data_IF_034279236901
#
_entry.id   IF_034279236901
#
_cell.length_a   1.000
_cell.length_b   1.000
_cell.length_c   1.000
_cell.angle_alpha   90.00
_cell.angle_beta   90.00
_cell.angle_gamma   90.00
#
_symmetry.space_group_name_H-M   'P 1'
#
loop_
_entity.id
_entity.type
_entity.pdbx_description
1 polymer ?
#
# COMPACT_ATOMS: atom_id res chain seq x y z
N UNK A 1 -61.20 -46.01 5.57
CA UNK A 1 -60.93 -45.13 4.40
C UNK A 1 -61.32 -43.64 4.90
N UNK A 2 -59.74 -42.83 4.77
CA UNK A 2 -59.64 -41.57 5.25
C UNK A 2 -58.83 -40.75 3.86
N UNK A 3 -59.10 -40.27 3.36
CA UNK A 3 -58.73 -39.31 2.53
C UNK A 3 -57.47 -38.29 2.83
N UNK A 4 -56.23 -38.33 2.09
CA UNK A 4 -55.30 -37.35 2.34
C UNK A 4 -55.72 -36.33 1.21
N UNK A 5 -55.71 -35.18 2.13
CA UNK A 5 -55.43 -34.01 1.18
C UNK A 5 -54.22 -33.60 1.43
N UNK A 6 -53.54 -32.90 0.15
CA UNK A 6 -51.86 -32.70 0.02
C UNK A 6 -52.20 -31.10 -0.11
N UNK A 7 -51.43 -30.44 0.83
CA UNK A 7 -51.18 -28.66 0.81
C UNK A 7 -49.79 -28.40 0.13
N UNK A 8 -50.56 -27.89 -1.64
CA UNK A 8 -49.05 -27.31 -2.39
C UNK A 8 -49.01 -25.77 -1.63
N UNK A 9 -47.55 -25.78 -0.84
CA UNK A 9 -47.02 -24.44 -0.32
C UNK A 9 -46.02 -24.00 -1.72
N UNK A 10 -47.00 -22.80 -1.92
CA UNK A 10 -46.41 -22.11 -3.31
C UNK A 10 -44.82 -21.09 -2.81
N UNK A 11 -43.88 -21.42 -2.58
CA UNK A 11 -43.14 -20.43 -2.13
C UNK A 11 -42.58 -19.22 -2.82
N UNK A 12 -42.72 -18.28 -2.54
CA UNK A 12 -43.19 -17.11 -3.08
C UNK A 12 -41.53 -16.39 -3.02
N UNK A 13 -40.40 -16.65 -4.10
CA UNK A 13 -38.81 -15.79 -3.72
C UNK A 13 -39.02 -14.42 -4.20
N UNK A 14 -38.82 -13.59 -2.84
CA UNK A 14 -39.10 -12.18 -3.01
C UNK A 14 -38.30 -11.93 -3.06
N UNK A 15 -37.53 -10.90 -4.57
CA UNK A 15 -36.39 -10.32 -5.12
C UNK A 15 -36.32 -9.05 -4.25
N UNK A 16 -35.20 -8.86 -3.45
CA UNK A 16 -34.94 -7.57 -3.00
C UNK A 16 -34.13 -6.71 -3.51
N UNK A 17 -34.72 -5.94 -4.37
CA UNK A 17 -34.23 -4.97 -4.78
C UNK A 17 -33.32 -3.80 -4.24
N UNK A 18 -32.49 -4.11 -2.98
CA UNK A 18 -31.60 -3.28 -2.78
C UNK A 18 -31.03 -1.95 -3.61
N UNK A 19 -32.03 -1.05 -3.15
CA UNK A 19 -31.61 0.67 -3.26
C UNK A 19 -30.25 1.06 -3.04
N UNK A 20 -29.96 1.48 -4.01
CA UNK A 20 -28.38 1.58 -4.24
C UNK A 20 -28.22 3.16 -3.85
N UNK A 21 -29.21 3.92 -3.31
CA UNK A 21 -29.19 5.51 -3.53
C UNK A 21 -29.05 5.89 -2.17
N UNK A 22 -28.39 5.39 -1.21
CA UNK A 22 -27.71 6.16 0.43
C UNK A 22 -26.11 6.08 0.09
N UNK A 23 -25.30 5.53 -0.78
CA UNK A 23 -23.92 4.90 -0.67
C UNK A 23 -23.38 6.17 -1.51
N UNK A 24 -23.94 6.97 -2.51
CA UNK A 24 -23.44 7.53 -3.24
C UNK A 24 -23.32 9.13 -3.06
N UNK A 25 -24.38 10.17 -2.30
CA UNK A 25 -24.11 11.20 -1.62
C UNK A 25 -22.91 11.13 -0.58
N UNK A 26 -22.55 10.16 0.21
CA UNK A 26 -21.27 10.32 1.15
C UNK A 26 -19.65 10.35 0.25
N UNK A 27 -19.76 9.34 -0.78
CA UNK A 27 -19.03 9.68 -1.88
C UNK A 27 -18.50 11.06 -2.47
N UNK A 28 -19.60 11.50 -2.69
CA UNK A 28 -19.52 12.83 -3.75
C UNK A 28 -19.30 14.10 -2.59
N UNK A 29 -19.85 14.08 -1.26
CA UNK A 29 -19.27 14.90 -0.14
C UNK A 29 -17.48 14.93 0.28
N UNK A 30 -17.21 13.76 -0.07
CA UNK A 30 -15.70 13.77 0.09
C UNK A 30 -14.92 13.60 -0.72
N UNK A 31 -15.41 14.12 -2.14
CA UNK A 31 -14.52 14.11 -3.52
C UNK A 31 -14.63 16.03 -3.87
N UNK A 32 -15.84 16.30 -3.57
CA UNK A 32 -15.42 17.64 -3.67
C UNK A 32 -14.83 18.59 -2.68
N UNK A 33 -14.41 17.99 -1.26
CA UNK A 33 -13.23 18.53 -0.10
C UNK A 33 -11.61 18.20 -0.73
N UNK A 34 -11.90 17.04 -1.73
CA UNK A 34 -10.12 16.72 -2.34
C UNK A 34 -10.09 18.09 -2.99
N UNK A 35 -8.39 18.56 -2.58
CA UNK A 35 -7.16 19.46 -3.52
C UNK A 35 -6.93 19.42 -4.43
N UNK A 36 -6.43 19.11 -5.40
CA UNK A 36 -5.49 18.86 -6.39
C UNK A 36 -4.80 19.87 -7.25
N UNK A 37 -3.67 19.77 -8.01
CA UNK A 37 -3.68 21.00 -8.74
C UNK A 37 -4.26 20.87 -10.01
N UNK A 38 -4.56 22.45 -10.58
CA UNK A 38 -5.02 22.31 -11.72
C UNK A 38 -5.01 21.30 -12.80
N UNK A 39 -6.30 20.85 -13.41
CA UNK A 39 -6.30 19.68 -14.56
C UNK A 39 -6.61 18.73 -13.72
N UNK A 40 -6.18 18.30 -12.44
CA UNK A 40 -6.32 17.21 -11.87
C UNK A 40 -7.30 16.53 -11.75
N UNK A 41 -8.09 15.46 -12.21
CA UNK A 41 -9.49 14.99 -11.58
C UNK A 41 -9.59 13.79 -10.58
N UNK A 42 -9.96 13.71 -8.86
CA UNK A 42 -10.40 12.53 -8.85
C UNK A 42 -11.35 12.03 -8.63
N UNK A 43 -12.05 10.44 -8.70
CA UNK A 43 -12.86 10.00 -9.37
C UNK A 43 -12.63 8.69 -8.03
N UNK A 44 -14.38 8.36 -7.74
CA UNK A 44 -14.01 7.19 -7.26
C UNK A 44 -13.89 6.32 -8.23
N UNK A 45 -12.91 4.36 -8.02
CA UNK A 45 -12.95 3.49 -8.83
C UNK A 45 -13.30 2.46 -8.79
N UNK A 46 -13.41 2.51 -7.49
CA UNK A 46 -13.85 1.12 -6.33
C UNK A 46 -14.25 1.14 -4.96
N UNK A 47 -15.25 0.54 -4.90
CA UNK A 47 -15.25 -0.10 -3.40
C UNK A 47 -15.02 -1.25 -2.96
N UNK A 48 -13.83 -0.73 -2.31
CA UNK A 48 -13.39 -2.53 -1.19
C UNK A 48 -12.94 -2.13 0.10
N UNK A 49 -13.70 -3.32 0.64
CA UNK A 49 -13.81 -3.06 2.25
C UNK A 49 -12.06 -3.09 2.82
N UNK A 50 -11.64 -1.82 3.37
CA UNK A 50 -10.27 -1.91 4.25
C UNK A 50 -9.26 -2.38 2.60
N UNK A 51 -9.29 -1.82 1.53
CA UNK A 51 -8.28 -1.47 0.52
C UNK A 51 -6.90 -1.12 1.09
N UNK A 52 -6.02 -1.88 0.74
CA UNK A 52 -4.66 -1.71 1.01
C UNK A 52 -3.67 -1.70 -0.07
N UNK A 53 -3.26 -2.48 -0.40
CA UNK A 53 -1.97 -2.90 -1.36
C UNK A 53 -2.96 -3.27 -2.59
N UNK A 54 -1.97 -2.72 -4.07
CA UNK A 54 -2.84 -2.65 -5.40
C UNK A 54 -1.31 -3.45 -6.12
N UNK A 55 -1.67 -4.31 -6.60
CA UNK A 55 -1.39 -4.89 -7.93
C UNK A 55 -2.02 -4.72 -9.57
N UNK A 56 -1.98 -4.47 -10.36
CA UNK A 56 -2.38 -4.72 -11.97
C UNK A 56 -1.86 -5.53 -12.35
N UNK A 57 -2.51 -6.67 -13.04
CA UNK A 57 -2.36 -7.42 -13.71
C UNK A 57 -2.09 -6.67 -15.48
N UNK A 58 -0.83 -6.66 -15.92
CA UNK A 58 -0.78 -6.12 -17.63
C UNK A 58 -1.49 -6.43 -18.26
N UNK A 59 -1.68 -8.35 -18.12
CA UNK A 59 -2.48 -8.90 -19.31
C UNK A 59 -4.11 -8.82 -19.07
N UNK A 60 -4.58 -8.42 -18.04
CA UNK A 60 -6.02 -8.47 -17.80
C UNK A 60 -6.53 -6.80 -17.31
N UNK A 61 -5.61 -5.68 -17.22
CA UNK A 61 -6.31 -4.90 -16.15
C UNK A 61 -7.12 -4.81 -15.17
N UNK A 62 -6.85 -6.21 -14.42
CA UNK A 62 -7.64 -6.82 -13.10
C UNK A 62 -6.30 -5.75 -11.67
N UNK A 63 -7.13 -5.22 -11.01
CA UNK A 63 -6.51 -4.62 -10.05
C UNK A 63 -7.08 -5.97 -9.25
N UNK A 64 -5.78 -6.53 -8.47
CA UNK A 64 -5.37 -7.32 -6.83
C UNK A 64 -5.28 -6.14 -5.92
N UNK A 65 -6.36 -6.55 -4.83
CA UNK A 65 -6.53 -5.74 -3.18
C UNK A 65 -5.86 -6.16 -2.67
N UNK A 66 -5.10 -6.10 -1.61
CA UNK A 66 -4.82 -6.87 -0.23
C UNK A 66 -5.13 -5.91 1.05
N UNK A 67 -5.36 -6.64 1.63
CA UNK A 67 -6.07 -5.98 3.54
C UNK A 67 -5.20 -6.20 4.31
N UNK A 68 -4.80 -5.57 5.75
CA UNK A 68 -5.23 -5.90 6.89
C UNK A 68 -6.33 -7.14 7.53
N UNK A 69 -7.23 -7.42 6.80
CA UNK A 69 -8.13 -8.52 6.87
C UNK A 69 -7.27 -9.62 6.41
N UNK A 70 -8.51 -11.17 6.36
CA UNK A 70 -8.50 -12.27 5.81
C UNK A 70 -8.49 -12.53 4.38
N UNK A 71 -8.84 -10.57 3.97
CA UNK A 71 -8.88 -11.09 2.31
C UNK A 71 -8.72 -10.27 0.80
N UNK A 72 -8.06 -11.44 0.31
CA UNK A 72 -7.81 -10.54 -1.34
C UNK A 72 -9.21 -10.14 -1.96
N UNK A 73 -9.57 -9.12 -2.56
CA UNK A 73 -10.37 -8.89 -4.12
C UNK A 73 -9.60 -8.64 -5.33
N UNK A 74 -10.70 -8.63 -5.85
CA UNK A 74 -10.39 -8.03 -7.21
C UNK A 74 -11.56 -7.48 -7.98
N UNK A 75 -10.88 -6.68 -8.66
CA UNK A 75 -11.71 -5.23 -9.24
C UNK A 75 -10.92 -5.10 -10.98
N UNK A 76 -12.41 -4.83 -11.51
CA UNK A 76 -12.05 -4.94 -13.01
C UNK A 76 -13.02 -3.45 -13.13
N UNK A 77 -12.62 -3.14 -14.20
CA UNK A 77 -12.94 -1.76 -14.99
C UNK A 77 -12.94 -2.60 -16.07
N UNK A 78 -14.42 -2.88 -16.65
CA UNK A 78 -14.60 -3.71 -18.00
C UNK A 78 -14.98 -2.76 -19.48
N UNK A 79 -15.03 -1.43 -19.16
CA UNK A 79 -15.03 -0.63 -20.39
C UNK A 79 -14.55 0.68 -20.08
N UNK A 80 -13.38 0.36 -19.43
CA UNK A 80 -12.13 1.35 -19.33
C UNK A 80 -13.12 3.15 -19.18
N UNK A 81 -14.41 3.04 -18.61
CA UNK A 81 -14.87 4.65 -18.34
C UNK A 81 -13.91 5.12 -16.78
N UNK A 82 -13.64 4.63 -16.27
CA UNK A 82 -12.26 4.59 -15.02
C UNK A 82 -13.39 4.65 -13.68
N UNK A 83 -14.55 3.86 -14.37
CA UNK A 83 -14.87 3.22 -12.65
C UNK A 83 -15.72 2.27 -12.88
N UNK A 84 -15.32 0.99 -11.87
CA UNK A 84 -15.29 -0.58 -11.91
C UNK A 84 -16.40 -1.31 -11.48
N UNK A 85 -16.80 -1.95 -12.48
CA UNK A 85 -18.04 -2.48 -12.42
C UNK A 85 -17.87 -3.75 -11.49
N UNK A 86 -16.84 -3.96 -11.52
CA UNK A 86 -16.90 -6.08 -10.98
C UNK A 86 -15.89 -5.78 -10.05
N UNK A 87 -16.64 -5.93 -8.86
CA UNK A 87 -15.68 -6.07 -7.50
C UNK A 87 -15.84 -7.39 -6.85
N UNK A 88 -14.81 -8.32 -6.50
CA UNK A 88 -15.28 -10.05 -5.98
C UNK A 88 -14.10 -10.08 -4.93
N UNK A 89 -14.60 -11.33 -4.63
CA UNK A 89 -13.94 -11.62 -3.22
C UNK A 89 -13.01 -12.89 -3.67
N UNK A 90 -11.98 -12.88 -3.77
CA UNK A 90 -11.48 -13.96 -4.71
C UNK A 90 -10.89 -15.08 -3.49
N UNK A 91 -10.17 -14.79 -2.16
CA UNK A 91 -9.69 -15.48 -1.14
C UNK A 91 -10.28 -15.09 0.74
N UNK A 92 -10.09 -15.83 1.10
CA UNK A 92 -11.22 -15.54 2.75
C UNK A 92 -9.96 -16.46 3.44
N UNK A 93 -9.89 -16.10 4.74
CA UNK A 93 -8.64 -16.76 6.17
C UNK A 93 -7.87 -16.86 5.31
N UNK A 94 -6.60 -15.50 4.82
CA UNK A 94 -5.47 -15.55 4.76
C UNK A 94 -5.16 -14.76 5.83
N UNK A 95 -3.74 -15.22 6.35
CA UNK A 95 -3.23 -14.16 7.74
C UNK A 95 -2.63 -12.85 6.73
N UNK A 96 -3.15 -12.07 7.28
CA UNK A 96 -2.89 -10.59 6.67
C UNK A 96 -2.44 -10.71 5.34
N UNK A 97 -3.34 -10.78 4.40
CA UNK A 97 -2.87 -10.37 2.77
C UNK A 97 -2.26 -9.34 2.57
N UNK A 98 -1.58 -8.62 3.27
CA UNK A 98 -1.83 -6.82 2.69
C UNK A 98 -0.84 -6.78 1.66
N UNK A 99 0.38 -7.55 1.25
CA UNK A 99 1.23 -6.96 0.13
C UNK A 99 0.38 -8.00 -1.18
N UNK A 100 0.36 -7.27 -1.82
CA UNK A 100 0.26 -7.88 -2.99
C UNK A 100 1.19 -7.44 -4.25
N UNK A 101 1.77 -8.47 -5.21
CA UNK A 101 2.42 -8.11 -6.56
C UNK A 101 2.29 -9.30 -7.70
N UNK A 102 2.51 -8.28 -8.89
CA UNK A 102 2.29 -9.27 -9.84
C UNK A 102 3.90 -9.73 -10.43
N UNK A 103 3.78 -10.77 -11.20
CA UNK A 103 4.94 -11.03 -11.80
C UNK A 103 5.08 -12.91 -12.98
N UNK A 104 5.50 -12.88 -13.91
CA UNK A 104 5.66 -14.05 -14.37
C UNK A 104 3.80 -14.99 -14.80
N UNK A 105 2.69 -14.01 -14.93
CA UNK A 105 1.38 -14.72 -14.94
C UNK A 105 1.41 -15.22 -13.46
N UNK A 106 1.77 -14.82 -12.20
CA UNK A 106 1.26 -15.13 -10.69
C UNK A 106 0.80 -13.68 -9.89
N UNK A 107 -0.25 -14.00 -9.18
CA UNK A 107 -0.07 -13.15 -8.30
C UNK A 107 0.53 -13.61 -7.08
N UNK A 108 2.04 -12.76 -6.56
CA UNK A 108 2.49 -13.04 -5.63
C UNK A 108 1.61 -12.39 -4.28
N UNK A 109 1.45 -12.40 -2.87
CA UNK A 109 0.99 -12.40 -1.84
C UNK A 109 1.53 -13.04 -0.43
N UNK A 110 2.00 -11.44 -0.19
CA UNK A 110 3.25 -11.66 1.62
C UNK A 110 1.82 -11.52 2.52
N UNK A 111 1.65 -13.04 2.79
CA UNK A 111 1.06 -12.88 4.54
C UNK A 111 2.22 -12.81 5.83
N UNK A 112 1.84 -12.65 6.57
CA UNK A 112 1.87 -11.97 8.11
C UNK A 112 3.48 -13.30 8.32
N UNK A 113 3.04 -14.39 7.93
CA UNK A 113 4.00 -15.33 8.12
C UNK A 113 5.42 -16.58 6.73
N UNK A 114 4.58 -15.62 5.71
CA UNK A 114 4.89 -16.76 4.18
C UNK A 114 4.60 -15.64 3.70
N UNK A 115 5.18 -16.20 2.41
CA UNK A 115 5.05 -15.78 0.86
C UNK A 115 4.48 -16.45 -0.03
N UNK A 116 3.09 -16.59 -0.75
CA UNK A 116 2.69 -17.48 -1.35
C UNK A 116 2.40 -16.92 -2.97
N UNK A 117 2.35 -17.62 -3.46
CA UNK A 117 1.99 -16.97 -5.25
C UNK A 117 0.54 -18.12 -5.75
N UNK A 118 -0.36 -17.45 -6.26
CA UNK A 118 -1.09 -18.42 -7.36
C UNK A 118 -1.30 -17.79 -8.41
N UNK A 119 -1.34 -18.76 -9.25
CA UNK A 119 -1.48 -18.85 -10.94
C UNK A 119 -2.82 -17.57 -11.46
N UNK A 120 -2.09 -16.77 -12.25
CA UNK A 120 -3.35 -15.83 -13.09
C UNK A 120 -3.91 -16.31 -13.51
N UNK A 121 -5.41 -15.69 -13.84
CA UNK A 121 -6.24 -16.30 -14.92
C UNK A 121 -6.05 -15.94 -16.29
N UNK A 122 -5.99 -16.95 -17.37
CA UNK A 122 -5.47 -16.13 -19.29
C UNK A 122 -6.26 -15.00 -19.79
N UNK A 123 -7.43 -14.96 -18.93
CA UNK A 123 -8.69 -13.80 -19.46
C UNK A 123 -9.60 -12.86 -17.95
N UNK A 124 -9.75 -11.74 -18.73
CA UNK A 124 -10.90 -11.09 -17.49
C UNK A 124 -11.76 -11.62 -17.08
N UNK A 125 -12.22 -13.33 -17.61
CA UNK A 125 -12.99 -13.95 -16.92
C UNK A 125 -12.67 -14.28 -14.96
N UNK A 126 -13.20 -13.34 -14.27
CA UNK A 126 -12.86 -13.39 -13.15
C UNK A 126 -13.40 -14.83 -11.96
N UNK A 127 -13.90 -15.82 -13.01
CA UNK A 127 -14.74 -17.06 -12.24
C UNK A 127 -13.68 -17.80 -11.42
N UNK A 128 -12.51 -18.00 -11.67
CA UNK A 128 -11.77 -18.56 -11.01
C UNK A 128 -11.64 -18.55 -9.95
N UNK A 129 -11.56 -19.99 -8.89
CA UNK A 129 -11.14 -19.62 -7.38
C UNK A 129 -9.39 -19.40 -6.95
N UNK A 130 -9.51 -18.45 -5.85
CA UNK A 130 -7.97 -18.72 -5.82
C UNK A 130 -7.69 -19.71 -5.11
N UNK A 131 -7.81 -21.01 -4.92
CA UNK A 131 -7.44 -22.26 -4.59
C UNK A 131 -5.73 -22.50 -4.34
N UNK A 132 -5.27 -23.22 -4.57
CA UNK A 132 -3.90 -23.52 -4.73
C UNK A 132 -3.07 -22.42 -4.77
N UNK A 133 -2.82 -22.19 -3.63
CA UNK A 133 -1.86 -21.27 -3.15
C UNK A 133 -0.37 -22.41 -3.03
N UNK A 134 0.54 -21.53 -4.13
CA UNK A 134 2.16 -22.20 -3.83
C UNK A 134 2.65 -21.39 -2.84
N UNK A 135 3.65 -21.75 -1.90
CA UNK A 135 4.17 -21.30 -0.70
C UNK A 135 5.65 -21.17 -1.57
N UNK A 136 5.73 -19.65 -1.69
CA UNK A 136 7.25 -19.54 -1.98
C UNK A 136 8.56 -19.50 -1.06
N UNK A 137 7.63 -19.31 0.15
CA UNK A 137 9.16 -18.89 1.18
C UNK A 137 7.82 -18.75 2.89
N UNK A 138 8.35 -19.62 3.71
CA UNK A 138 7.43 -19.91 5.15
C UNK A 138 9.12 -19.51 5.99
N UNK A 139 8.72 -18.46 6.73
CA UNK A 139 9.61 -18.05 7.93
C UNK A 139 9.67 -16.68 8.65
N UNK A 140 8.75 -16.04 7.86
CA UNK A 140 8.56 -14.88 8.01
C UNK A 140 8.06 -14.20 9.72
N UNK A 141 9.08 -13.16 10.48
CA UNK A 141 7.95 -13.34 11.69
C UNK A 141 6.89 -13.75 11.97
N UNK A 142 5.78 -14.26 12.69
CA UNK A 142 5.01 -14.46 13.00
C UNK A 142 4.45 -13.45 14.51
N UNK A 143 4.11 -12.03 13.81
CA UNK A 143 4.17 -11.32 15.07
C UNK A 143 2.92 -10.13 14.10
N UNK A 144 1.86 -9.84 15.43
CA UNK A 144 0.85 -9.11 14.79
C UNK A 144 1.36 -7.57 14.79
N UNK A 145 2.52 -7.26 15.65
CA UNK A 145 2.55 -5.18 15.59
C UNK A 145 3.80 -5.69 14.48
N UNK A 146 3.03 -4.65 13.67
CA UNK A 146 3.86 -4.36 11.81
C UNK A 146 4.05 -5.77 11.48
N UNK A 147 2.80 -6.66 11.33
CA UNK A 147 2.34 -7.63 11.09
C UNK A 147 2.72 -8.10 9.51
N UNK A 148 1.89 -7.03 8.79
CA UNK A 148 1.25 -6.62 7.55
C UNK A 148 2.56 -6.48 6.61
N UNK A 149 2.89 -7.21 5.72
CA UNK A 149 4.06 -7.09 4.62
C UNK A 149 3.63 -6.05 3.60
N UNK A 150 4.27 -5.38 3.37
CA UNK A 150 4.65 -4.76 1.56
C UNK A 150 5.25 -5.43 0.78
N UNK A 151 4.96 -5.79 -0.34
CA UNK A 151 5.78 -6.60 -1.63
C UNK A 151 5.56 -5.77 -3.01
N UNK A 152 6.90 -5.89 -3.85
CA UNK A 152 6.72 -4.93 -5.08
C UNK A 152 7.53 -5.46 -5.64
N UNK A 153 7.66 -6.02 -6.93
CA UNK A 153 8.88 -6.38 -8.24
C UNK A 153 9.58 -5.45 -8.55
N UNK A 154 10.67 -5.36 -8.42
CA UNK A 154 12.00 -4.54 -8.97
C UNK A 154 12.12 -4.95 -10.48
N UNK A 155 12.62 -3.94 -11.19
CA UNK A 155 12.64 -3.62 -12.58
C UNK A 155 12.95 -5.22 -13.37
N UNK A 156 13.65 -5.73 -12.22
CA UNK A 156 14.54 -7.05 -12.78
C UNK A 156 14.10 -8.23 -12.43
N UNK A 157 12.87 -7.82 -12.17
CA UNK A 157 12.28 -9.05 -11.32
C UNK A 157 12.17 -10.30 -10.31
N UNK A 158 12.91 -9.22 -8.87
CA UNK A 158 13.35 -9.75 -7.98
C UNK A 158 12.46 -9.23 -6.91
N UNK A 159 11.57 -10.12 -5.88
CA UNK A 159 10.70 -9.88 -5.23
C UNK A 159 11.24 -9.40 -3.45
N UNK A 160 10.86 -7.86 -3.43
CA UNK A 160 11.08 -7.24 -2.00
C UNK A 160 9.87 -7.65 -1.02
N UNK A 161 10.43 -7.72 0.24
CA UNK A 161 9.33 -7.40 1.13
C UNK A 161 9.89 -6.67 2.17
N UNK A 162 8.94 -5.69 2.59
CA UNK A 162 8.96 -5.28 4.10
C UNK A 162 8.57 -6.09 5.06
N UNK A 163 9.43 -5.98 6.53
CA UNK A 163 9.23 -6.97 7.19
C UNK A 163 9.80 -5.86 8.80
N UNK A 164 8.38 -5.33 9.10
CA UNK A 164 8.70 -4.10 10.38
C UNK A 164 8.89 -4.97 11.54
N UNK A 165 8.59 -4.01 12.43
CA UNK A 165 9.85 -4.55 13.94
C UNK A 165 8.64 -4.89 14.88
N UNK A 166 8.61 -5.64 15.57
CA UNK A 166 7.67 -6.73 16.24
C UNK A 166 7.43 -5.48 17.54
N UNK A 167 7.33 -4.26 17.67
CA UNK A 167 7.51 -3.18 18.75
C UNK A 167 7.32 -1.79 18.26
N UNK A 168 6.95 -1.02 18.94
CA UNK A 168 7.35 0.60 18.96
C UNK A 168 8.98 1.01 18.73
N UNK A 169 9.62 0.49 19.99
CA UNK A 169 11.22 0.18 20.36
C UNK A 169 11.54 -0.59 20.79
N UNK A 170 12.34 -1.37 20.10
CA UNK A 170 13.28 -2.61 21.05
C UNK A 170 14.24 -3.33 20.00
N UNK A 171 14.84 -4.20 20.73
CA UNK A 171 15.62 -4.79 19.55
C UNK A 171 14.83 -5.99 18.06
N UNK A 172 15.67 -5.96 17.81
CA UNK A 172 14.82 -6.70 16.73
C UNK A 172 16.12 -8.22 16.16
N UNK A 173 15.06 -9.28 15.72
CA UNK A 173 16.18 -10.69 15.57
C UNK A 173 15.78 -11.11 14.25
N UNK A 174 16.41 -11.52 13.57
CA UNK A 174 16.31 -12.41 12.17
C UNK A 174 15.98 -11.46 11.53
N UNK A 175 15.28 -11.61 10.66
CA UNK A 175 14.33 -10.31 9.95
C UNK A 175 13.25 -9.62 9.89
N UNK A 176 13.71 -9.16 11.43
CA UNK A 176 12.83 -8.54 12.53
C UNK A 176 13.20 -6.92 11.83
N UNK A 177 12.77 -6.10 11.16
CA UNK A 177 12.85 -4.58 11.44
C UNK A 177 13.93 -4.52 9.91
N UNK A 178 13.73 -5.09 8.68
CA UNK A 178 14.43 -5.22 7.41
C UNK A 178 13.63 -4.96 6.08
N UNK A 179 14.43 -5.02 5.22
CA UNK A 179 13.13 -5.14 3.84
C UNK A 179 14.36 -6.49 3.10
N UNK A 180 13.82 -7.42 2.74
CA UNK A 180 14.29 -8.69 1.94
C UNK A 180 13.98 -8.70 0.64
N UNK A 181 15.26 -9.03 -0.22
CA UNK A 181 15.00 -9.74 -1.47
C UNK A 181 14.92 -11.13 -1.94
N UNK A 182 13.89 -11.24 -2.50
CA UNK A 182 13.10 -12.62 -2.35
C UNK A 182 13.38 -13.35 -3.88
N UNK A 183 14.34 -14.56 -4.40
CA UNK A 183 13.94 -15.16 -5.55
C UNK A 183 12.41 -15.88 -5.60
N UNK A 184 11.65 -15.29 -6.69
CA UNK A 184 10.54 -15.70 -6.84
C UNK A 184 10.18 -17.58 -7.23
N UNK A 185 11.14 -17.58 -7.68
CA UNK A 185 11.17 -19.14 -8.20
C UNK A 185 11.77 -20.11 -7.27
N UNK A 186 12.13 -19.81 -6.39
CA UNK A 186 13.25 -21.20 -4.90
C UNK A 186 13.46 -20.81 -3.67
N UNK A 187 12.64 -19.48 -3.59
CA UNK A 187 12.37 -18.85 -2.28
C UNK A 187 14.14 -18.13 -1.83
N UNK A 188 15.09 -17.84 -2.40
CA UNK A 188 16.21 -17.50 -1.65
C UNK A 188 16.05 -16.13 -1.07
N UNK A 189 16.39 -16.32 0.32
CA UNK A 189 16.29 -14.71 0.80
C UNK A 189 17.75 -13.90 1.26
N UNK A 190 17.63 -13.07 0.49
CA UNK A 190 18.78 -11.61 1.41
C UNK A 190 17.72 -10.87 1.86
N UNK A 191 18.79 -10.33 2.93
CA UNK A 191 18.05 -8.76 3.60
C UNK A 191 19.40 -7.99 2.96
N UNK A 192 18.48 -7.05 2.48
CA UNK A 192 19.14 -5.70 2.03
C UNK A 192 19.29 -4.71 2.40
N UNK A 193 18.18 -4.23 3.30
CA UNK A 193 18.11 -3.02 4.19
C UNK A 193 18.13 -3.59 5.99
N UNK A 194 18.15 -3.03 6.66
CA UNK A 194 18.47 -3.30 8.42
C UNK A 194 18.14 -2.26 9.10
N UNK A 195 17.69 -2.26 10.35
CA UNK A 195 17.21 -1.18 11.13
C UNK A 195 16.05 -0.51 10.00
N UNK A 196 15.12 -1.20 9.80
CA UNK A 196 13.71 0.01 9.27
C UNK A 196 12.57 -0.84 10.36
N UNK A 197 12.39 0.05 10.67
CA UNK A 197 11.14 0.25 11.96
C UNK A 197 9.69 -0.21 11.21
N UNK A 198 9.37 -0.03 10.37
CA UNK A 198 8.32 0.02 9.68
C UNK A 198 7.61 0.56 8.59
N UNK A 199 8.49 0.09 7.45
CA UNK A 199 8.58 0.34 6.02
C UNK A 199 7.07 -0.44 5.12
N UNK A 200 6.05 0.57 4.77
CA UNK A 200 4.81 -0.24 3.81
C UNK A 200 5.11 0.63 2.62
N UNK A 201 6.17 1.21 2.29
CA UNK A 201 6.24 1.19 0.73
C UNK A 201 7.54 1.23 0.24
N UNK A 202 7.38 0.89 -1.04
CA UNK A 202 8.97 1.21 -1.88
C UNK A 202 8.84 1.24 -3.27
N UNK A 203 9.57 1.86 -3.98
CA UNK A 203 9.69 1.86 -5.58
C UNK A 203 11.02 2.49 -6.07
N UNK A 204 11.41 2.19 -7.44
CA UNK A 204 12.38 2.31 -7.90
C UNK A 204 12.35 3.38 -9.00
N UNK A 205 13.16 4.18 -8.37
CA UNK A 205 13.69 5.62 -9.42
C UNK A 205 13.69 5.21 -11.01
N UNK A 206 12.48 5.69 -11.82
CA UNK A 206 12.48 5.37 -13.28
C UNK A 206 13.73 5.48 -14.27
N UNK A 207 14.49 6.22 -14.05
CA UNK A 207 15.58 6.78 -14.94
C UNK A 207 16.99 5.84 -14.25
N UNK A 208 17.22 5.93 -12.87
CA UNK A 208 18.49 5.53 -12.23
C UNK A 208 18.53 4.78 -11.67
N UNK A 209 17.72 3.78 -11.01
CA UNK A 209 17.09 2.46 -10.98
C UNK A 209 17.27 2.36 -9.74
N UNK A 210 17.63 3.04 -8.74
CA UNK A 210 17.59 3.52 -7.33
C UNK A 210 16.16 3.25 -5.96
N UNK A 211 16.65 2.33 -5.19
CA UNK A 211 15.82 1.95 -4.44
C UNK A 211 15.23 3.12 -3.50
N UNK A 212 13.96 3.33 -3.56
CA UNK A 212 13.81 4.27 -2.44
C UNK A 212 12.67 3.66 -1.34
N UNK A 213 12.39 3.83 0.07
CA UNK A 213 10.99 3.34 0.57
C UNK A 213 11.11 4.33 1.63
N UNK A 214 9.50 4.30 2.47
CA UNK A 214 8.91 5.21 3.30
C UNK A 214 9.40 4.04 4.88
N UNK A 215 9.65 5.13 5.81
CA UNK A 215 9.72 4.18 7.43
C UNK A 215 8.91 5.19 8.27
N UNK A 216 8.06 4.39 9.02
CA UNK A 216 7.48 5.15 9.79
C UNK A 216 8.20 5.32 11.31
N UNK A 217 8.19 6.50 11.70
CA UNK A 217 8.90 6.99 12.84
C UNK A 217 8.40 6.25 13.89
N UNK A 218 9.03 6.04 15.36
CA UNK A 218 8.84 5.64 16.51
C UNK A 218 7.39 6.45 17.25
N UNK A 219 6.69 5.87 17.82
CA UNK A 219 5.61 6.34 18.26
C UNK A 219 5.93 7.26 20.55
N UNK A 220 4.78 7.72 20.61
CA UNK A 220 5.12 8.40 21.93
C UNK A 220 6.18 9.10 22.40
N UNK A 221 6.63 9.50 21.33
CA UNK A 221 8.02 10.74 21.82
C UNK A 221 7.77 12.33 21.67
N UNK A 222 6.00 12.54 21.39
CA UNK A 222 4.98 14.08 21.11
C UNK A 222 5.31 14.08 19.79
N UNK A 223 4.72 15.62 19.30
CA UNK A 223 4.53 15.75 17.97
C UNK A 223 5.50 15.82 17.18
N UNK A 224 6.41 15.73 17.25
CA UNK A 224 7.62 16.70 16.75
C UNK A 224 8.80 15.87 16.49
N UNK A 225 8.80 14.33 16.83
CA UNK A 225 10.14 13.56 16.59
C UNK A 225 9.53 12.22 17.11
N UNK A 226 9.94 11.11 16.70
CA UNK A 226 10.68 11.60 14.89
C UNK A 226 10.18 11.63 14.17
N UNK A 227 10.90 12.29 12.71
CA UNK A 227 10.14 12.16 11.36
C UNK A 227 9.89 11.32 10.92
N UNK A 228 8.59 10.52 10.05
CA UNK A 228 8.81 9.73 9.17
C UNK A 228 10.15 9.75 8.37
N UNK A 229 10.13 8.47 7.18
CA UNK A 229 11.30 8.90 6.58
C UNK A 229 11.16 8.64 5.55
N UNK A 230 12.57 9.39 4.56
CA UNK A 230 12.05 8.66 2.93
C UNK A 230 13.70 8.61 2.40
N UNK A 231 13.94 7.26 2.66
CA UNK A 231 15.16 6.58 2.43
C UNK A 231 15.68 6.33 0.80
N UNK A 232 16.87 6.39 0.75
CA UNK A 232 17.44 5.30 -0.70
C UNK A 232 18.17 4.27 0.09
N UNK A 233 18.68 3.71 -0.56
CA UNK A 233 19.33 2.13 -0.43
C UNK A 233 20.78 2.37 -1.64
N UNK A 234 21.46 2.52 -0.91
CA UNK A 234 22.59 2.76 -2.06
C UNK A 234 23.51 1.28 -2.39
N UNK A 235 23.72 1.08 -1.14
CA UNK A 235 24.29 -0.41 -1.42
C UNK A 235 23.42 -1.46 -0.22
N UNK A 236 23.04 -3.13 -0.63
CA UNK A 236 22.86 -4.15 0.32
C UNK A 236 23.50 -4.04 1.66
N UNK A 237 22.75 -4.37 2.25
CA UNK A 237 22.90 -4.58 3.64
C UNK A 237 23.39 -2.97 4.96
N UNK A 238 22.75 -2.10 3.95
CA UNK A 238 22.99 -0.73 4.77
C UNK A 238 21.48 -0.42 6.28
N UNK A 239 22.54 -0.03 7.11
CA UNK A 239 21.56 0.39 8.43
C UNK A 239 20.98 1.22 8.24
N UNK A 240 19.34 1.47 8.84
CA UNK A 240 18.57 2.53 8.43
C UNK A 240 18.20 3.13 10.27
N UNK A 241 19.17 2.58 11.06
CA UNK A 241 19.05 3.29 12.73
C UNK A 241 18.45 2.77 13.71
N UNK A 242 16.68 1.77 12.98
CA UNK A 242 16.07 1.55 14.20
C UNK A 242 17.08 0.28 15.14
N UNK A 243 16.70 -0.17 16.38
CA UNK A 243 15.90 0.90 17.44
C UNK A 243 17.01 1.72 17.53
N UNK A 244 17.85 2.33 17.64
CA UNK A 244 19.06 3.12 18.33
C UNK A 244 18.60 4.97 17.48
N UNK A 245 18.49 4.80 16.45
CA UNK A 245 17.92 6.23 15.90
C UNK A 245 17.02 6.44 15.08
N UNK A 246 16.14 7.65 14.56
CA UNK A 246 15.32 7.59 13.44
C UNK A 246 15.11 9.02 13.16
N UNK A 247 14.95 9.38 12.05
CA UNK A 247 14.82 10.70 11.48
C UNK A 247 16.31 10.82 11.37
N UNK A 248 16.05 12.17 11.57
CA UNK A 248 16.99 13.07 10.99
C UNK A 248 18.43 12.72 12.97
N UNK A 249 18.40 11.69 12.55
CA UNK A 249 19.30 11.02 13.78
C UNK A 249 19.04 11.05 15.29
N UNK A 250 17.61 11.10 15.28
CA UNK A 250 16.88 11.28 16.68
C UNK A 250 17.19 9.66 17.51
N UNK A 251 18.27 10.20 18.52
CA UNK A 251 17.69 9.16 19.64
C UNK A 251 16.42 8.65 20.42
N UNK A 252 16.21 7.55 19.89
CA UNK A 252 15.00 6.99 20.43
C UNK A 252 15.02 6.39 21.81
N UNK A 253 14.19 6.43 22.33
CA UNK A 253 13.88 6.13 24.19
C UNK A 253 14.68 4.62 23.91
N UNK A 254 14.69 4.47 25.10
CA UNK A 254 15.45 3.46 25.52
C UNK A 254 16.80 3.03 24.87
N UNK A 255 17.22 4.00 24.42
CA UNK A 255 18.30 3.70 23.23
C UNK A 255 19.01 4.74 23.23
N UNK A 256 18.75 5.98 24.17
CA UNK A 256 20.00 7.45 23.92
C UNK A 256 21.31 7.06 24.79
N UNK A 257 21.68 5.69 24.61
CA UNK A 257 23.06 5.60 25.49
C UNK A 257 23.86 4.71 25.07
N UNK A 258 22.90 3.96 24.38
CA UNK A 258 23.40 2.95 23.54
C UNK A 258 24.08 3.19 21.92
N UNK A 259 24.81 2.37 21.53
CA UNK A 259 25.13 2.96 19.83
C UNK A 259 24.65 1.42 18.84
N UNK A 260 24.39 1.84 17.28
CA UNK A 260 24.22 1.24 16.84
C UNK A 260 25.66 0.25 15.74
N UNK A 261 25.30 -0.65 15.84
CA UNK A 261 26.07 -1.87 15.24
C UNK A 261 26.90 -1.20 14.34
N UNK A 262 26.88 -0.44 14.15
CA UNK A 262 27.46 0.12 12.52
C UNK A 262 27.54 1.54 11.85
N UNK A 263 27.56 1.84 10.98
CA UNK A 263 27.27 3.02 10.44
C UNK A 263 25.92 3.52 10.30
N UNK A 264 25.42 4.23 10.02
CA UNK A 264 23.82 4.53 10.02
C UNK A 264 23.32 5.29 8.70
N UNK A 265 22.57 5.18 7.20
CA UNK A 265 22.08 5.43 6.75
C UNK A 265 21.18 6.73 6.95
N UNK A 266 21.38 8.11 6.52
CA UNK A 266 20.50 9.08 6.91
C UNK A 266 19.36 9.08 5.91
N UNK A 267 18.13 9.14 6.41
CA UNK A 267 17.01 9.84 5.64
C UNK A 267 17.75 10.67 4.40
N UNK A 268 17.13 10.34 2.85
CA UNK A 268 16.96 11.82 2.04
C UNK A 268 16.30 12.34 1.94
N UNK A 269 15.18 12.01 2.68
CA UNK A 269 14.39 13.41 2.97
C UNK A 269 13.23 13.01 4.48
N UNK A 270 12.67 14.12 5.00
CA UNK A 270 12.22 13.63 6.20
C UNK A 270 10.96 14.33 5.78
N UNK A 271 9.46 13.42 6.43
CA UNK A 271 8.15 13.54 6.22
C UNK A 271 7.84 14.49 7.47
N UNK A 272 6.57 15.28 8.11
CA UNK A 272 6.38 15.57 9.54
C UNK A 272 6.20 14.21 10.21
N UNK A 273 6.60 14.38 11.55
CA UNK A 273 6.57 12.80 12.57
C UNK A 273 5.01 12.48 12.90
N UNK A 274 4.67 11.12 12.53
CA UNK A 274 3.69 10.41 12.60
C UNK A 274 2.61 10.57 11.74
N UNK A 275 3.29 11.47 10.11
CA UNK A 275 2.30 10.99 8.94
C UNK A 275 1.67 10.00 8.89
N UNK A 276 2.84 9.09 8.83
CA UNK A 276 2.22 7.35 8.63
C UNK A 276 2.66 7.66 7.16
N UNK A 277 3.63 7.99 6.26
CA UNK A 277 3.97 7.91 5.22
C UNK A 277 4.04 6.50 4.77
N UNK A 278 3.12 5.73 3.67
CA UNK A 278 3.14 4.31 3.61
C UNK A 278 3.23 4.38 2.15
N UNK A 279 2.72 4.25 1.36
CA UNK A 279 2.88 3.58 -0.51
C UNK A 279 3.08 4.53 -1.07
N UNK A 280 4.13 3.96 -1.89
CA UNK A 280 5.38 4.97 -2.94
C UNK A 280 5.18 4.70 -4.28
N UNK A 281 5.09 5.50 -4.96
CA UNK A 281 4.86 4.70 -6.35
C UNK A 281 5.68 6.02 -7.18
N UNK A 282 6.99 5.93 -8.20
CA UNK A 282 7.25 6.65 -8.98
C UNK A 282 6.56 6.95 -10.41
N UNK A 283 5.70 7.73 -10.83
CA UNK A 283 5.25 8.22 -11.95
C UNK A 283 6.42 7.97 -13.26
N UNK A 284 5.68 6.90 -14.28
CA UNK A 284 6.64 6.47 -15.56
C UNK A 284 5.10 6.68 -16.57
N UNK A 285 4.15 7.09 -16.48
CA UNK A 285 2.92 7.38 -17.68
C UNK A 285 3.02 8.35 -18.47
N UNK A 286 2.17 8.76 -19.25
CA UNK A 286 2.17 10.25 -20.37
C UNK A 286 1.13 10.87 -19.60
N UNK A 287 -0.01 10.21 -19.14
CA UNK A 287 -1.27 11.07 -18.51
C UNK A 287 -1.05 12.54 -17.79
N UNK A 288 -0.05 12.66 -16.94
CA UNK A 288 0.20 13.61 -16.60
C UNK A 288 1.02 14.72 -17.12
N UNK A 289 1.57 15.90 -16.76
CA UNK A 289 2.46 16.87 -17.56
C UNK A 289 3.57 16.44 -17.15
N UNK A 290 4.70 16.61 -18.67
CA UNK A 290 5.77 16.18 -18.38
C UNK A 290 6.92 16.28 -17.08
N UNK A 291 6.66 17.48 -16.47
CA UNK A 291 6.82 17.83 -15.15
C UNK A 291 6.97 16.76 -13.87
N UNK A 292 5.86 16.46 -14.16
CA UNK A 292 5.58 15.05 -13.16
C UNK A 292 5.99 13.69 -13.26
N UNK A 293 6.81 13.38 -14.44
CA UNK A 293 7.24 12.02 -14.77
C UNK A 293 8.51 12.13 -14.02
N UNK A 294 8.86 10.60 -13.08
CA UNK A 294 9.84 10.67 -12.52
C UNK A 294 9.91 10.95 -10.86
N UNK A 295 8.64 11.77 -10.84
CA UNK A 295 8.39 12.26 -9.43
C UNK A 295 7.65 11.00 -8.39
N UNK A 296 7.75 11.26 -7.60
CA UNK A 296 7.79 9.64 -6.02
C UNK A 296 6.17 10.54 -5.83
N UNK A 297 4.76 9.67 -5.79
CA UNK A 297 3.96 10.26 -4.88
C UNK A 297 4.13 8.72 -3.89
N UNK A 298 3.81 9.51 -2.56
CA UNK A 298 3.61 8.88 -1.03
C UNK A 298 2.26 9.18 -0.53
N UNK A 299 1.72 8.40 -0.28
CA UNK A 299 0.65 8.29 0.70
C UNK A 299 0.90 8.62 2.37
N UNK A 300 0.79 9.29 2.66
CA UNK A 300 0.46 9.49 4.06
C UNK A 300 -1.06 9.36 4.82
N UNK A 301 -1.07 8.36 5.14
CA UNK A 301 -2.07 7.45 5.87
C UNK A 301 -2.48 8.50 6.90
N UNK A 302 -1.58 9.31 7.77
CA UNK A 302 -1.79 10.05 9.00
C UNK A 302 -2.37 9.59 10.11
N UNK A 303 -1.47 10.56 10.80
CA UNK A 303 -1.17 10.41 12.42
C UNK A 303 -2.54 10.17 13.63
N UNK A 304 -2.24 9.10 14.49
CA UNK A 304 -3.18 8.53 15.42
C UNK A 304 -2.56 9.31 16.55
N UNK A 305 -1.21 9.22 17.29
CA UNK A 305 -0.61 9.77 18.23
C UNK A 305 -0.16 11.25 18.10
N UNK A 306 -0.74 12.19 17.77
CA UNK A 306 -0.64 13.60 17.77
C UNK A 306 -1.69 14.05 18.24
N UNK A 307 -1.29 15.38 19.32
CA UNK A 307 -2.12 16.30 19.93
C UNK A 307 -3.15 16.83 18.18
N UNK A 308 -2.64 17.61 17.24
CA UNK A 308 -3.32 17.89 16.12
C UNK A 308 -2.75 17.06 15.49
N UNK A 309 -3.94 16.24 14.90
CA UNK A 309 -3.63 15.47 13.59
C UNK A 309 -2.67 16.04 12.55
N UNK A 310 -1.93 15.04 10.91
CA UNK A 310 -1.15 15.38 10.70
C UNK A 310 -1.04 14.02 9.03
N UNK A 311 -0.54 14.49 8.12
CA UNK A 311 -0.85 13.59 7.25
C UNK A 311 -1.92 13.58 6.34
N UNK A 312 -2.68 12.36 6.14
CA UNK A 312 -4.05 12.34 5.77
C UNK A 312 -3.93 12.76 4.37
N UNK A 313 -3.20 12.68 3.23
CA UNK A 313 -2.85 13.27 1.95
C UNK A 313 -1.86 12.54 1.04
N UNK A 314 -1.68 12.94 -0.21
CA UNK A 314 -0.80 12.75 -0.99
C UNK A 314 0.33 13.46 -1.10
N UNK A 315 1.66 13.50 -0.80
CA UNK A 315 3.03 14.26 -1.36
C UNK A 315 3.45 13.87 -2.28
N UNK A 316 3.76 14.93 -3.45
CA UNK A 316 4.71 14.59 -4.38
C UNK A 316 6.36 14.99 -4.28
N UNK A 317 7.38 14.18 -4.36
CA UNK A 317 8.48 13.92 -4.03
C UNK A 317 9.06 14.51 -5.60
N UNK A 318 10.40 15.44 -5.59
CA UNK A 318 10.75 16.13 -7.02
C UNK A 318 12.24 15.57 -7.39
N UNK A 319 12.86 15.06 -7.96
CA UNK A 319 13.95 14.75 -8.09
C UNK A 319 14.70 15.58 -9.51
N UNK A 320 16.20 15.98 -9.34
CA UNK A 320 16.48 16.23 -10.31
C UNK A 320 17.03 15.22 -11.31
N UNK A 321 17.80 15.79 -12.60
CA UNK A 321 18.48 14.80 -13.40
C UNK A 321 19.13 13.93 -13.27
N UNK A 322 20.06 13.56 -11.61
CA UNK A 322 20.59 12.69 -11.50
C UNK A 322 19.99 12.16 -10.34
N UNK A 323 18.78 11.95 -10.20
CA UNK A 323 18.14 11.23 -9.20
C UNK A 323 17.86 11.63 -8.10
N UNK A 324 18.33 12.95 -7.35
CA UNK A 324 18.56 13.29 -6.21
C UNK A 324 17.35 14.01 -6.17
N UNK A 325 16.52 14.02 -5.01
CA UNK A 325 15.61 14.84 -4.04
C UNK A 325 15.61 16.05 -3.85
N UNK A 326 15.09 16.85 -4.66
CA UNK A 326 15.07 18.34 -4.69
C UNK A 326 14.32 19.31 -4.13
N UNK A 327 12.59 18.82 -3.61
CA UNK A 327 12.17 19.21 -3.00
C UNK A 327 10.72 18.36 -2.73
N UNK A 328 9.59 18.26 -1.80
CA UNK A 328 8.41 18.01 -1.91
C UNK A 328 7.18 18.52 -1.42
N UNK A 329 6.44 18.58 -2.38
CA UNK A 329 4.80 19.17 -2.14
C UNK A 329 3.67 18.61 -1.76
N UNK A 330 2.43 18.84 -1.76
CA UNK A 330 1.21 18.47 -1.82
C UNK A 330 0.88 18.24 -2.48
N UNK A 331 0.59 17.07 -3.13
CA UNK A 331 -0.44 16.70 -4.57
C UNK A 331 -1.72 16.70 -4.37
N UNK A 332 -2.14 16.10 -2.93
CA UNK A 332 -3.47 15.92 -2.71
C UNK A 332 -3.80 15.97 -1.62
N UNK A 333 -4.66 16.76 -0.93
CA UNK A 333 -4.98 16.93 0.43
C UNK A 333 -6.65 16.66 0.38
N UNK A 334 -7.42 17.16 1.75
CA UNK A 334 -8.69 16.91 2.00
C UNK A 334 -9.54 15.67 2.21
N UNK A 335 -8.60 14.59 3.15
CA UNK A 335 -9.43 13.47 3.53
C UNK A 335 -9.01 13.55 5.01
N UNK A 336 -8.86 15.00 5.68
CA UNK A 336 -8.72 15.52 6.73
C UNK A 336 -9.54 17.07 7.13
N UNK A 337 -10.22 17.04 7.98
CA UNK A 337 -11.33 18.65 8.04
C UNK A 337 -11.10 18.81 9.70
N UNK A 338 -10.17 19.57 9.59
CA UNK A 338 -9.50 20.00 10.99
C UNK A 338 -8.71 18.92 11.82
N UNK A 339 -10.08 18.22 12.28
CA UNK A 339 -9.32 17.03 13.29
C UNK A 339 -10.43 15.67 12.81
N UNK A 340 -11.50 15.94 12.25
CA UNK A 340 -12.25 14.92 11.44
C UNK A 340 -11.73 14.24 10.38
N UNK A 341 -11.05 12.69 10.42
CA UNK A 341 -10.50 12.21 9.60
C UNK A 341 -11.97 11.94 8.66
N UNK A 342 -11.52 12.17 7.45
CA UNK A 342 -12.78 11.69 5.95
C UNK A 342 -12.07 10.59 4.95
N UNK A 343 -10.80 9.99 5.35
CA UNK A 343 -10.45 9.41 4.59
C UNK A 343 -8.78 8.81 5.37
N UNK A 344 -8.25 7.95 4.54
CA UNK A 344 -7.04 7.53 5.06
C UNK A 344 -6.24 6.77 3.52
N UNK A 345 -5.07 7.45 3.03
CA UNK A 345 -4.58 7.14 2.13
C UNK A 345 -3.62 6.35 2.25
N UNK A 346 -3.30 5.03 1.52
CA UNK A 346 -2.32 3.71 1.61
C UNK A 346 -1.97 3.94 1.15
N UNK A 347 -2.05 2.87 -0.77
CA UNK A 347 -0.99 2.56 -1.41
C UNK A 347 -1.48 3.54 -2.75
N UNK A 348 -0.71 3.48 -3.75
CA UNK A 348 -0.79 3.97 -4.87
C UNK A 348 -0.34 3.08 -6.15
N UNK A 349 -0.39 2.62 -7.50
CA UNK A 349 -0.05 2.49 -8.27
C UNK A 349 -0.79 3.01 -9.75
N UNK A 350 -0.37 3.00 -10.64
CA UNK A 350 -0.51 3.57 -12.07
C UNK A 350 -1.09 2.41 -13.32
N UNK A 351 -2.22 3.31 -13.66
CA UNK A 351 -3.15 2.08 -14.24
C UNK A 351 -2.39 2.01 -16.11
N UNK A 352 -2.15 1.72 -17.19
CA UNK A 352 -2.01 1.35 -18.13
C UNK A 352 -2.13 2.77 -19.31
N UNK A 353 -3.24 3.56 -18.97
CA UNK A 353 -3.70 4.88 -19.50
C UNK A 353 -2.88 6.01 -18.66
N UNK A 354 -2.20 5.57 -17.71
CA UNK A 354 -1.58 6.69 -16.76
C UNK A 354 -1.91 7.11 -15.58
N UNK A 355 -3.24 7.01 -15.11
CA UNK A 355 -3.98 7.58 -14.22
C UNK A 355 -3.38 6.94 -12.72
N UNK A 356 -3.11 7.07 -11.80
CA UNK A 356 -2.96 6.66 -10.62
C UNK A 356 -4.42 6.52 -10.10
N UNK A 357 -4.20 5.08 -9.37
CA UNK A 357 -5.44 4.55 -8.18
C UNK A 357 -4.35 4.85 -7.03
N UNK A 358 -5.31 4.78 -5.92
CA UNK A 358 -5.17 5.43 -4.65
C UNK A 358 -5.86 4.43 -3.62
N UNK A 359 -5.97 3.97 -2.96
CA UNK A 359 -6.05 2.72 -2.01
C UNK A 359 -6.52 3.67 -0.26
N UNK A 360 -7.73 3.69 -0.18
CA UNK A 360 -7.56 4.12 1.49
C UNK A 360 -8.51 2.87 2.13
N UNK A 361 -7.85 2.71 3.10
CA UNK A 361 -8.53 1.35 4.28
C UNK A 361 -9.61 1.65 5.07
N UNK A 362 -9.55 3.23 5.44
CA UNK A 362 -10.60 4.21 6.13
C UNK A 362 -12.47 4.07 5.72
N UNK A 363 -12.07 4.68 4.13
CA UNK A 363 -13.71 4.38 3.30
C UNK A 363 -14.01 3.57 3.37
N UNK A 364 -12.79 2.62 2.43
CA UNK A 364 -12.53 1.06 1.48
C UNK A 364 -13.03 1.76 0.21
N UNK A 365 -12.57 2.79 -0.35
CA UNK A 365 -12.45 3.39 -1.57
C UNK A 365 -11.13 3.11 -2.41
N UNK A 366 -10.99 2.89 -3.45
CA UNK A 366 -10.12 2.95 -4.30
C UNK A 366 -9.96 4.33 -5.07
N UNK A 367 -9.50 5.72 -5.29
CA UNK A 367 -9.65 6.44 -5.65
C UNK A 367 -9.04 6.66 -7.50
N UNK A 368 -9.46 7.08 -8.38
CA UNK A 368 -8.76 7.27 -9.73
C UNK A 368 -8.13 8.70 -10.02
N UNK A 369 -7.14 9.22 -10.04
CA UNK A 369 -6.51 10.42 -10.26
C UNK A 369 -6.37 10.47 -11.69
N UNK A 370 -6.80 11.18 -12.59
CA UNK A 370 -6.24 11.24 -13.92
C UNK A 370 -6.07 13.36 -14.32
N UNK A 371 -5.20 13.10 -15.47
CA UNK A 371 -4.94 14.62 -15.51
C UNK A 371 -5.75 15.01 -16.83
N UNK A 372 -6.32 16.33 -16.96
CA UNK A 372 -7.58 16.46 -18.28
C UNK A 372 -6.77 18.05 -18.10
N UNK A 373 -6.19 18.61 -19.21
CA UNK A 373 -5.79 19.44 -19.43
C UNK A 373 -6.52 20.83 -19.83
#
# INVERSE_FOLDING_TARGET
MSRFQRVFSVLIAGLAVFSFSAATGHATDLLDGINLPDGFKIKVFAKVPRARSLAIDPATNIVYVGSRQAQIHSVLDADGDGFAEKVELRADNLAVPNGVAIHGGHLFIALQDQLVKWRLPQTAMMTEPMDQLQTVYSGFPDRRHHGWRYAKFSPDGQLYVAIGAPCNICLTRGLEGTIVRINPDDGALLTVAHGVRNSVGFDWHPKTGQFFFTDNGADAMGDVIPPDEFNRLDHEGEHFGFPWRGGNNIRLNGFQRRQPPGPVSAPVLNFTAHAAALGVHFYRGSMFPESYRGSAFVAQHGSWNRSKKSGYRIMRIIFDAAGQVVDKVVFADGWLDGQRTLGRPVDITETADGALLVSDDYTGLIYRISYQP
#
